data_IF_113708588899
#
_entry.id   IF_113708588899
#
_cell.length_a   1.000
_cell.length_b   1.000
_cell.length_c   1.000
_cell.angle_alpha   90.00
_cell.angle_beta   90.00
_cell.angle_gamma   90.00
#
_symmetry.space_group_name_H-M   'P 1'
#
loop_
_entity.id
_entity.type
_entity.pdbx_description
1 polymer ?
#
# COMPACT_ATOMS: atom_id res chain seq x y z
N UNK A 1 -22.43 14.24 -4.85
CA UNK A 1 -20.95 13.79 -4.42
C UNK A 1 -21.75 12.92 -3.36
N UNK A 2 -20.46 12.10 -2.65
CA UNK A 2 -20.91 10.90 -1.67
C UNK A 2 -21.47 11.81 -0.64
N UNK A 3 -22.19 11.73 0.29
CA UNK A 3 -22.92 12.23 1.81
C UNK A 3 -21.60 12.54 2.43
N UNK A 4 -21.03 12.01 2.56
CA UNK A 4 -19.57 12.13 3.90
C UNK A 4 -18.62 13.20 3.04
N UNK A 5 -18.36 13.64 1.59
CA UNK A 5 -18.06 14.87 1.35
C UNK A 5 -17.76 16.24 1.51
N UNK A 6 -19.64 16.15 1.80
CA UNK A 6 -20.12 17.05 2.31
C UNK A 6 -19.76 17.76 3.67
N UNK A 7 -19.53 16.68 4.39
CA UNK A 7 -19.71 16.86 5.76
C UNK A 7 -17.98 17.10 6.43
N UNK A 8 -17.13 16.71 5.10
CA UNK A 8 -15.45 17.13 5.86
C UNK A 8 -15.35 18.65 5.98
N UNK A 9 -16.17 19.61 5.51
CA UNK A 9 -16.28 21.00 5.66
C UNK A 9 -16.58 21.22 7.43
N UNK A 10 -17.04 20.51 7.86
CA UNK A 10 -17.16 20.72 9.04
C UNK A 10 -16.21 20.50 10.54
N UNK A 11 -15.37 19.79 9.99
CA UNK A 11 -14.05 19.27 10.11
C UNK A 11 -12.71 20.31 10.08
N UNK A 12 -12.01 20.42 10.79
CA UNK A 12 -10.81 21.65 11.08
C UNK A 12 -9.80 20.70 9.69
N UNK A 13 -8.49 21.85 9.48
CA UNK A 13 -7.81 21.57 7.81
C UNK A 13 -7.09 20.20 8.58
N UNK A 14 -6.62 19.79 9.59
CA UNK A 14 -5.82 18.83 10.23
C UNK A 14 -6.72 17.93 9.95
N UNK A 15 -8.04 17.51 10.23
CA UNK A 15 -8.61 16.76 10.15
C UNK A 15 -9.30 15.90 9.22
N UNK A 16 -9.96 16.81 7.80
CA UNK A 16 -9.83 17.30 6.82
C UNK A 16 -8.92 16.23 5.81
N UNK A 17 -7.92 17.07 6.31
CA UNK A 17 -6.35 16.31 5.50
C UNK A 17 -6.14 15.13 6.06
N UNK A 18 -6.66 14.59 6.93
CA UNK A 18 -6.21 13.09 7.29
C UNK A 18 -7.69 12.41 6.57
N UNK A 19 -8.21 12.69 6.65
CA UNK A 19 -9.80 11.65 5.90
C UNK A 19 -9.34 11.72 4.49
N UNK A 20 -9.27 12.46 4.15
CA UNK A 20 -8.91 12.92 2.23
C UNK A 20 -7.74 12.26 2.00
N UNK A 21 -6.35 12.02 2.70
CA UNK A 21 -5.46 11.37 2.57
C UNK A 21 -4.71 12.20 1.58
N UNK A 22 -4.03 11.23 0.83
CA UNK A 22 -2.93 11.26 -0.45
C UNK A 22 -3.70 10.65 -1.60
N UNK A 23 -3.10 11.31 -2.85
CA UNK A 23 -3.93 10.92 -3.98
C UNK A 23 -3.79 9.93 -4.22
N UNK A 24 -3.01 8.80 -3.67
CA UNK A 24 -3.51 7.23 -4.04
C UNK A 24 -4.77 7.06 -3.42
N UNK A 25 -5.43 7.67 -1.78
CA UNK A 25 -6.45 7.05 -1.30
C UNK A 25 -7.38 8.13 -1.82
N UNK A 26 -7.02 9.36 -2.51
CA UNK A 26 -8.21 9.70 -3.04
C UNK A 26 -8.57 9.18 -4.51
N UNK A 27 -7.83 8.37 -5.12
CA UNK A 27 -8.15 7.89 -6.32
C UNK A 27 -9.48 6.58 -5.81
N UNK A 28 -8.73 5.94 -4.93
CA UNK A 28 -9.61 4.64 -4.67
C UNK A 28 -11.16 5.45 -3.91
N UNK A 29 -11.33 6.35 -2.94
CA UNK A 29 -12.14 7.03 -2.68
C UNK A 29 -12.99 8.04 -3.23
N UNK A 30 -12.97 8.55 -4.58
CA UNK A 30 -13.50 8.96 -5.60
C UNK A 30 -14.98 7.91 -6.42
N UNK A 31 -14.90 6.55 -5.51
CA UNK A 31 -15.60 5.85 -6.10
C UNK A 31 -16.52 5.30 -5.32
N UNK A 32 -17.75 4.61 -4.99
CA UNK A 32 -18.42 4.09 -4.06
C UNK A 32 -17.47 3.70 -2.92
N UNK A 33 -18.21 3.96 -1.46
CA UNK A 33 -17.63 3.78 -0.35
C UNK A 33 -17.27 1.84 -0.45
N UNK A 34 -18.31 0.75 -0.80
CA UNK A 34 -18.52 -0.43 -1.29
C UNK A 34 -16.88 -0.83 -2.36
N UNK A 35 -17.02 0.16 -3.51
CA UNK A 35 -15.92 -0.86 -4.03
C UNK A 35 -14.33 0.45 -3.84
N UNK A 36 -14.40 1.01 -2.65
CA UNK A 36 -13.08 1.77 -1.68
C UNK A 36 -12.95 0.73 -0.93
N UNK A 37 -13.32 -0.64 -0.59
CA UNK A 37 -13.38 -1.29 0.94
C UNK A 37 -11.83 -1.91 0.93
N UNK A 38 -11.46 -1.97 2.06
CA UNK A 38 -9.46 -2.46 2.13
C UNK A 38 -9.21 -3.96 1.12
N UNK A 39 -10.03 -4.47 1.21
CA UNK A 39 -9.79 -5.95 0.39
C UNK A 39 -9.90 -5.44 -1.20
N UNK A 40 -10.40 -4.20 -2.07
CA UNK A 40 -10.60 -4.40 -3.07
C UNK A 40 -9.46 -3.29 -3.58
N UNK A 41 -8.74 -2.34 -2.37
CA UNK A 41 -7.44 -2.21 -3.09
C UNK A 41 -6.03 -3.34 -2.70
N UNK A 42 -6.64 -4.08 -1.73
CA UNK A 42 -5.57 -5.02 -1.40
C UNK A 42 -5.26 -5.88 -3.36
N UNK A 43 -6.23 -6.08 -4.05
CA UNK A 43 -6.45 -6.57 -4.84
C UNK A 43 -6.49 -6.09 -6.29
N UNK A 44 -6.43 -4.91 -6.28
CA UNK A 44 -6.14 -4.10 -7.20
C UNK A 44 -4.48 -3.58 -7.38
N UNK A 45 -3.94 -3.89 -6.22
CA UNK A 45 -2.53 -4.07 -5.61
C UNK A 45 -1.91 -5.34 -6.08
N UNK A 46 -2.82 -6.30 -5.80
CA UNK A 46 -2.06 -7.79 -5.85
C UNK A 46 -1.99 -7.86 -7.82
N UNK A 47 -2.60 -7.82 -8.56
CA UNK A 47 -3.06 -7.38 -9.96
C UNK A 47 -1.88 -6.46 -10.46
N UNK A 48 -1.17 -5.78 -10.22
CA UNK A 48 -0.11 -4.82 -10.51
C UNK A 48 1.06 -5.08 -10.43
N UNK A 49 1.23 -6.13 -9.29
CA UNK A 49 2.23 -6.99 -9.13
C UNK A 49 2.42 -8.35 -9.94
N UNK A 50 1.31 -8.92 -10.26
CA UNK A 50 1.42 -9.72 -11.16
C UNK A 50 1.40 -9.78 -12.34
N UNK A 51 0.97 -8.57 -12.89
CA UNK A 51 1.40 -7.82 -14.02
C UNK A 51 3.03 -7.90 -14.42
N UNK A 52 3.58 -7.45 -13.72
CA UNK A 52 5.02 -7.09 -13.23
C UNK A 52 5.79 -8.66 -13.00
N UNK A 53 5.09 -9.39 -12.54
CA UNK A 53 5.72 -10.53 -12.60
C UNK A 53 5.50 -11.56 -13.99
N UNK A 54 4.86 -11.16 -14.78
CA UNK A 54 4.81 -12.24 -16.27
C UNK A 54 6.06 -12.52 -16.82
N UNK A 55 7.13 -11.08 -16.57
CA UNK A 55 8.26 -11.05 -17.32
C UNK A 55 9.43 -12.19 -16.65
N UNK A 56 9.28 -12.27 -15.75
CA UNK A 56 10.79 -13.21 -15.08
C UNK A 56 9.78 -14.70 -15.54
N UNK A 57 8.36 -14.70 -15.20
CA UNK A 57 8.06 -16.06 -15.22
C UNK A 57 7.68 -16.45 -16.92
N UNK A 58 7.54 -15.77 -17.41
CA UNK A 58 7.57 -16.22 -18.86
C UNK A 58 9.13 -16.58 -19.40
N UNK A 59 10.07 -15.73 -18.82
CA UNK A 59 11.30 -15.91 -19.26
C UNK A 59 11.82 -17.38 -18.96
N UNK A 60 11.72 -17.56 -17.60
CA UNK A 60 11.86 -18.81 -17.26
C UNK A 60 11.11 -19.84 -17.52
N UNK A 61 10.06 -20.23 -17.97
CA UNK A 61 9.30 -21.09 -18.79
C UNK A 61 9.81 -21.23 -20.49
N UNK A 62 10.28 -20.43 -20.75
CA UNK A 62 10.88 -20.05 -22.51
C UNK A 62 12.31 -20.60 -22.31
N UNK A 63 12.85 -20.60 -20.78
CA UNK A 63 14.42 -21.12 -20.99
C UNK A 63 14.47 -22.58 -20.74
N UNK A 64 13.35 -22.99 -19.98
CA UNK A 64 13.31 -24.58 -19.94
C UNK A 64 12.26 -25.08 -21.12
N UNK A 65 12.16 -24.40 -21.66
CA UNK A 65 11.52 -24.83 -23.29
C UNK A 65 9.86 -25.72 -23.09
N UNK A 66 9.24 -25.33 -22.10
CA UNK A 66 7.94 -25.28 -21.51
C UNK A 66 6.95 -25.00 -22.66
N UNK A 67 5.77 -25.70 -22.99
CA UNK A 67 4.70 -25.15 -23.93
C UNK A 67 3.94 -23.92 -23.06
N UNK A 68 4.09 -22.70 -23.78
CA UNK A 68 2.88 -21.68 -23.78
C UNK A 68 1.85 -21.60 -22.42
N UNK A 69 1.04 -23.02 -22.84
CA UNK A 69 -0.03 -23.30 -21.55
C UNK A 69 0.37 -23.92 -20.55
N UNK A 70 1.50 -24.07 -20.19
CA UNK A 70 1.66 -24.59 -18.72
C UNK A 70 2.36 -23.42 -18.10
N UNK A 71 3.57 -22.67 -18.95
CA UNK A 71 3.73 -21.10 -18.28
C UNK A 71 2.16 -20.40 -17.93
N UNK A 72 1.01 -20.36 -18.83
CA UNK A 72 0.33 -19.50 -18.81
C UNK A 72 -0.10 -19.96 -17.19
N UNK A 73 -0.39 -21.54 -17.20
CA UNK A 73 -1.07 -21.67 -15.68
C UNK A 73 -0.01 -21.79 -14.43
N UNK A 74 1.27 -21.69 -14.66
CA UNK A 74 2.10 -21.47 -13.22
C UNK A 74 2.06 -19.94 -12.99
N UNK A 75 1.60 -19.49 -14.21
CA UNK A 75 1.66 -17.47 -13.54
C UNK A 75 0.10 -17.32 -13.00
N UNK A 76 -0.42 -18.18 -13.77
CA UNK A 76 -2.14 -18.20 -13.36
C UNK A 76 -2.37 -18.43 -11.94
N UNK A 77 -1.87 -19.64 -11.65
CA UNK A 77 -1.86 -20.34 -10.16
C UNK A 77 -1.54 -19.44 -8.89
N UNK A 78 -0.11 -18.67 -9.28
CA UNK A 78 0.57 -17.85 -8.83
C UNK A 78 -0.25 -17.02 -8.38
N UNK A 79 -0.55 -16.21 -9.42
CA UNK A 79 -1.29 -14.94 -9.49
C UNK A 79 -2.45 -14.95 -8.72
N UNK A 80 -3.13 -16.34 -8.84
CA UNK A 80 -4.83 -16.89 -7.83
C UNK A 80 -3.76 -16.29 -6.26
N UNK A 81 -3.05 -17.30 -5.96
CA UNK A 81 -2.24 -17.02 -4.29
C UNK A 81 -2.42 -15.50 -3.78
N UNK A 82 -1.78 -14.67 -4.76
CA UNK A 82 -0.98 -13.33 -4.77
C UNK A 82 -2.07 -12.63 -4.19
N UNK A 83 -3.22 -12.80 -5.42
CA UNK A 83 -4.55 -11.98 -5.54
C UNK A 83 -5.49 -12.66 -3.66
N UNK A 84 -5.76 -13.71 -3.35
CA UNK A 84 -6.23 -14.90 -2.46
C UNK A 84 -5.22 -14.00 -0.73
N UNK A 85 -4.33 -13.76 -1.08
CA UNK A 85 -3.09 -13.06 0.26
C UNK A 85 -3.59 -11.92 0.49
N UNK A 86 -3.35 -10.65 -0.62
CA UNK A 86 -3.63 -9.13 -0.48
C UNK A 86 -4.95 -9.05 -0.29
N UNK A 87 -6.38 -9.69 -0.57
CA UNK A 87 -7.48 -9.19 -0.62
C UNK A 87 -7.28 -9.97 1.14
N UNK A 88 -7.28 -10.79 1.42
CA UNK A 88 -7.47 -11.47 2.63
C UNK A 88 -6.62 -10.71 3.50
N UNK A 89 -5.33 -10.32 3.76
CA UNK A 89 -4.85 -9.05 4.21
C UNK A 89 -5.77 -7.55 4.20
N UNK A 90 -6.35 -7.60 3.11
CA UNK A 90 -7.29 -5.91 2.84
C UNK A 90 -8.16 -6.79 4.02
N UNK A 91 -8.91 -7.27 4.05
CA UNK A 91 -10.00 -8.21 5.07
C UNK A 91 -9.91 -7.92 6.50
N UNK A 92 -8.59 -8.21 7.19
CA UNK A 92 -7.94 -8.30 8.18
C UNK A 92 -7.73 -7.05 8.64
N UNK A 93 -7.41 -6.19 7.43
CA UNK A 93 -7.22 -4.89 8.23
C UNK A 93 -8.47 -3.86 8.53
N UNK A 94 -9.69 -4.29 7.61
CA UNK A 94 -10.65 -3.61 8.20
C UNK A 94 -11.56 -4.21 8.93
N UNK A 95 -11.78 -5.79 9.37
CA UNK A 95 -11.54 -6.10 10.75
C UNK A 95 -10.81 -5.56 12.07
N UNK A 96 -9.42 -5.13 11.91
CA UNK A 96 -8.44 -4.57 12.89
C UNK A 96 -8.96 -3.14 13.06
N UNK A 97 -8.97 -2.70 12.24
CA UNK A 97 -9.01 -1.04 11.97
C UNK A 97 -10.71 -1.12 12.80
N UNK A 98 -11.60 -1.89 12.75
CA UNK A 98 -12.98 -1.67 13.08
C UNK A 98 -12.93 -1.95 14.82
N UNK A 99 -11.98 -2.67 15.45
CA UNK A 99 -11.90 -3.08 16.54
C UNK A 99 -11.18 -2.07 17.44
N UNK A 100 -9.70 -1.81 16.62
CA UNK A 100 -8.77 -1.22 17.49
C UNK A 100 -8.70 0.40 17.92
N UNK A 101 -9.61 0.78 16.56
CA UNK A 101 -10.09 2.48 16.38
C UNK A 101 -8.90 3.16 16.73
N UNK A 102 -7.48 2.71 16.13
CA UNK A 102 -6.66 3.87 15.65
C UNK A 102 -6.95 4.82 14.80
N UNK A 103 -6.34 6.09 14.89
CA UNK A 103 -6.24 7.07 13.83
C UNK A 103 -5.27 6.68 12.37
N UNK A 104 -5.81 6.86 11.24
CA UNK A 104 -4.79 7.09 9.87
C UNK A 104 -3.58 7.29 10.09
N UNK A 105 -2.25 6.69 10.06
CA UNK A 105 -0.52 7.10 10.08
C UNK A 105 -0.84 8.05 8.70
N UNK A 106 0.03 9.12 8.56
CA UNK A 106 -0.15 9.62 7.47
C UNK A 106 1.21 9.52 6.76
N UNK A 107 1.41 9.36 5.60
CA UNK A 107 2.64 8.18 4.94
C UNK A 107 3.27 9.03 3.78
N UNK A 108 2.90 10.74 3.75
CA UNK A 108 3.79 11.78 2.76
C UNK A 108 5.14 11.54 3.48
N UNK A 109 5.14 11.72 4.53
CA UNK A 109 7.30 11.19 4.78
C UNK A 109 7.25 9.77 4.28
N UNK A 110 6.87 8.73 4.98
CA UNK A 110 7.40 7.98 4.43
C UNK A 110 7.49 6.94 3.30
N UNK A 111 6.76 7.70 2.36
CA UNK A 111 6.76 7.04 0.85
C UNK A 111 8.08 6.97 -0.09
N UNK A 112 8.83 7.99 0.77
CA UNK A 112 10.44 7.95 0.05
C UNK A 112 11.46 6.38 0.49
N UNK A 113 10.53 5.83 1.64
CA UNK A 113 11.33 4.43 1.75
C UNK A 113 10.19 3.36 1.22
N UNK A 114 8.86 3.34 1.05
CA UNK A 114 7.98 2.99 1.07
C UNK A 114 7.92 2.57 -0.71
N UNK A 115 8.04 3.45 -0.88
CA UNK A 115 8.03 3.01 -3.03
C UNK A 115 9.15 2.76 -3.81
N UNK A 116 10.22 2.55 -2.83
CA UNK A 116 11.02 1.75 -3.94
C UNK A 116 11.06 0.39 -3.93
N UNK A 117 10.85 -0.06 -2.82
CA UNK A 117 10.91 -1.52 -2.33
C UNK A 117 10.14 -2.41 -3.26
N UNK A 118 8.44 -1.78 -4.11
CA UNK A 118 8.28 -3.19 -5.12
C UNK A 118 9.34 -2.92 -6.21
N UNK A 119 10.32 -2.35 -6.27
CA UNK A 119 10.69 -2.40 -7.35
C UNK A 119 12.40 -3.27 -6.82
N UNK A 120 12.82 -3.07 -5.84
CA UNK A 120 13.90 -3.59 -5.19
C UNK A 120 13.50 -5.73 -5.41
N UNK A 121 12.13 -5.68 -4.93
CA UNK A 121 11.52 -6.65 -4.79
C UNK A 121 11.49 -7.72 -5.82
N UNK A 122 10.89 -7.16 -7.04
CA UNK A 122 10.93 -7.17 -8.29
C UNK A 122 12.01 -7.40 -8.55
N UNK A 123 13.33 -6.84 -8.53
CA UNK A 123 14.95 -6.73 -8.88
C UNK A 123 15.14 -8.11 -8.29
N UNK A 124 14.76 -8.56 -6.58
CA UNK A 124 15.12 -9.57 -6.00
C UNK A 124 15.00 -11.17 -6.86
N UNK A 125 13.32 -10.94 -7.09
CA UNK A 125 12.58 -12.14 -7.66
C UNK A 125 13.06 -12.22 -8.65
N UNK A 126 13.33 -11.47 -9.53
CA UNK A 126 13.73 -11.69 -11.27
C UNK A 126 15.14 -12.41 -11.20
N UNK A 127 16.18 -11.85 -10.35
CA UNK A 127 17.36 -12.61 -10.54
C UNK A 127 17.16 -13.80 -10.04
N UNK A 128 16.50 -14.36 -8.74
CA UNK A 128 16.53 -15.73 -7.95
C UNK A 128 15.43 -16.26 -8.59
N UNK A 129 14.83 -15.89 -9.92
CA UNK A 129 13.93 -16.78 -10.91
C UNK A 129 15.12 -17.46 -12.04
N UNK A 130 15.82 -16.09 -12.58
CA UNK A 130 16.17 -16.26 -14.16
C UNK A 130 17.43 -17.11 -13.53
N UNK A 131 18.18 -17.09 -12.47
CA UNK A 131 19.74 -17.29 -12.31
C UNK A 131 19.26 -19.16 -11.17
N UNK A 132 18.01 -19.02 -10.97
CA UNK A 132 17.64 -20.48 -10.69
C UNK A 132 18.33 -20.44 -8.90
N UNK A 133 18.56 -19.40 -8.20
CA UNK A 133 18.65 -18.65 -7.19
C UNK A 133 18.21 -19.71 -6.19
N UNK A 134 18.98 -19.48 -4.90
CA UNK A 134 18.13 -20.54 -3.46
C UNK A 134 16.59 -19.72 -3.08
N UNK A 135 16.04 -20.73 -2.19
CA UNK A 135 14.48 -20.52 -2.42
C UNK A 135 14.35 -19.67 -1.65
N UNK A 136 15.16 -19.24 -0.35
CA UNK A 136 15.42 -18.10 0.28
C UNK A 136 15.52 -17.13 0.00
N UNK A 137 16.65 -16.38 -1.24
CA UNK A 137 16.16 -15.26 -1.59
C UNK A 137 15.10 -14.76 -2.59
N UNK A 138 14.06 -16.00 -3.22
CA UNK A 138 12.86 -15.95 -3.61
C UNK A 138 11.62 -16.02 -3.08
N UNK A 139 11.50 -16.11 -1.70
CA UNK A 139 11.08 -15.62 -0.52
C UNK A 139 10.86 -14.26 -0.07
N UNK A 140 12.29 -13.94 0.02
CA UNK A 140 12.75 -12.78 -0.04
C UNK A 140 12.29 -11.53 -0.82
N UNK A 141 12.55 -11.90 -1.88
CA UNK A 141 12.22 -10.88 -3.30
C UNK A 141 10.54 -10.86 -2.96
N UNK A 142 9.55 -12.06 -2.48
CA UNK A 142 8.40 -11.66 -2.53
C UNK A 142 8.20 -11.27 -1.77
N UNK A 143 8.53 -11.05 -0.54
CA UNK A 143 8.39 -10.83 0.88
C UNK A 143 8.43 -9.16 0.51
N UNK A 144 9.62 -8.65 0.35
CA UNK A 144 9.58 -7.13 0.01
C UNK A 144 8.96 -6.43 -1.18
N UNK A 145 8.42 -7.42 -2.21
CA UNK A 145 7.93 -7.34 -3.69
C UNK A 145 6.21 -6.97 -2.58
N UNK A 146 5.77 -7.74 -1.86
CA UNK A 146 4.43 -7.73 -1.62
C UNK A 146 4.26 -6.70 -0.51
N UNK A 147 5.41 -6.42 0.76
CA UNK A 147 5.21 -6.05 1.96
C UNK A 147 4.43 -4.65 1.97
N UNK A 148 4.71 -3.77 0.96
CA UNK A 148 4.67 -2.65 1.05
C UNK A 148 3.00 -1.88 1.08
N UNK A 149 1.99 -2.73 0.14
CA UNK A 149 0.72 -2.69 -0.16
C UNK A 149 -0.22 -3.35 0.99
N UNK A 150 0.07 -4.53 1.72
CA UNK A 150 -0.80 -4.76 2.55
C UNK A 150 -0.59 -3.79 4.19
N UNK A 151 0.81 -3.19 3.91
CA UNK A 151 1.09 -2.38 5.21
C UNK A 151 0.56 -0.88 4.89
N UNK A 152 0.38 -0.40 4.06
CA UNK A 152 -0.44 1.14 3.50
C UNK A 152 -1.63 0.29 3.86
N UNK A 153 -2.04 -0.48 3.31
CA UNK A 153 -3.61 -1.08 4.22
C UNK A 153 -3.76 -0.80 4.97
N UNK A 154 -3.18 -1.94 6.11
CA UNK A 154 -3.15 -1.94 7.51
C UNK A 154 -2.84 -0.70 8.12
N UNK A 155 -2.08 0.18 8.00
CA UNK A 155 -1.47 1.42 8.79
C UNK A 155 -2.35 2.61 8.81
N UNK A 156 -2.62 3.05 7.30
CA UNK A 156 -3.43 4.45 6.79
C UNK A 156 -4.62 3.83 6.12
N UNK A 157 -5.15 3.09 5.08
CA UNK A 157 -6.03 2.92 4.24
C UNK A 157 -7.19 2.44 5.20
N UNK A 158 -7.28 1.32 5.61
CA UNK A 158 -8.20 0.79 6.25
C UNK A 158 -8.56 1.50 7.34
N UNK A 159 -7.93 2.50 8.32
CA UNK A 159 -8.41 3.14 9.00
C UNK A 159 -9.26 4.07 9.01
N UNK A 160 -8.84 4.84 7.56
CA UNK A 160 -9.54 5.80 6.90
C UNK A 160 -10.63 5.44 6.49
N UNK A 161 -10.63 4.50 5.61
CA UNK A 161 -11.91 4.32 5.39
C UNK A 161 -12.99 3.82 6.29
N UNK A 162 -12.57 3.28 7.26
CA UNK A 162 -13.78 2.93 8.49
C UNK A 162 -14.28 4.44 8.65
N UNK A 163 -13.26 5.28 8.93
CA UNK A 163 -13.67 6.82 9.60
C UNK A 163 -14.74 7.27 8.54
N UNK A 164 -14.45 7.20 7.28
CA UNK A 164 -15.16 7.80 6.16
C UNK A 164 -16.42 6.95 6.23
N UNK A 165 -16.62 5.57 6.46
CA UNK A 165 -17.81 5.14 6.27
C UNK A 165 -19.04 5.07 7.59
N UNK A 166 -17.94 5.81 8.63
CA UNK A 166 -18.87 6.10 9.64
C UNK A 166 -19.61 7.48 9.74
N UNK A 167 -18.73 8.81 9.13
CA UNK A 167 -19.19 9.93 8.59
C UNK A 167 -20.27 9.68 7.82
N UNK A 168 -20.20 8.63 6.94
CA UNK A 168 -22.07 8.46 5.78
C UNK A 168 -22.90 7.80 6.53
N UNK A 169 -22.72 7.56 7.49
CA UNK A 169 -23.53 6.76 8.16
C UNK A 169 -24.09 7.36 9.47
N UNK A 170 -23.84 8.82 9.50
CA UNK A 170 -24.23 9.43 10.56
C UNK A 170 -23.79 9.36 11.83
N UNK A 171 -22.64 8.84 12.48
CA UNK A 171 -22.12 8.43 13.07
C UNK A 171 -20.81 9.06 13.40
N UNK A 172 -20.38 9.38 14.97
CA UNK A 172 -18.88 9.94 15.33
C UNK A 172 -18.18 8.94 14.49
N UNK A 173 -17.24 9.78 13.77
CA UNK A 173 -15.68 8.84 13.25
C UNK A 173 -14.45 8.71 14.31
N UNK A 174 -14.30 9.57 15.22
CA UNK A 174 -13.76 9.32 16.56
C UNK A 174 -14.16 8.70 18.03
N UNK A 175 -15.40 8.36 17.45
CA UNK A 175 -15.78 7.82 18.92
C UNK A 175 -15.14 6.28 19.10
N UNK A 176 -14.54 6.69 20.56
CA UNK A 176 -14.18 5.36 21.08
C UNK A 176 -12.57 5.32 20.86
N UNK A 177 -12.06 6.39 20.42
CA UNK A 177 -10.49 6.57 19.96
C UNK A 177 -9.74 7.91 21.33
N UNK A 178 -8.57 7.08 21.93
CA UNK A 178 -7.59 7.64 22.94
C UNK A 178 -6.85 8.82 22.06
N UNK A 179 -6.85 8.88 20.58
CA UNK A 179 -6.31 10.05 20.27
C UNK A 179 -6.25 9.81 18.85
N UNK A 180 -7.36 11.52 18.06
CA UNK A 180 -7.44 11.72 16.88
C UNK A 180 -6.83 12.17 15.62
N UNK A 181 -5.26 12.21 16.44
CA UNK A 181 -4.26 12.79 15.07
C UNK A 181 -3.27 12.01 15.94
N UNK A 182 -2.05 11.02 14.92
CA UNK A 182 -0.71 11.38 15.38
C UNK A 182 0.07 12.85 14.97
N UNK A 183 0.10 13.27 16.26
CA UNK A 183 1.00 14.38 16.18
C UNK A 183 2.03 13.67 15.59
N UNK A 184 3.47 14.65 15.22
CA UNK A 184 4.46 13.72 14.22
C UNK A 184 5.60 14.08 15.65
N UNK A 185 6.83 13.53 15.36
CA UNK A 185 7.71 13.40 16.71
C UNK A 185 8.74 14.67 16.40
N UNK A 186 8.70 15.83 16.92
CA UNK A 186 9.85 16.68 16.95
C UNK A 186 11.10 16.33 16.28
N UNK A 187 11.69 15.23 16.88
CA UNK A 187 12.93 14.45 15.90
C UNK A 187 12.84 13.67 14.87
N UNK A 188 11.54 13.44 14.46
CA UNK A 188 11.19 12.87 13.40
C UNK A 188 11.60 14.15 12.22
N UNK A 189 10.91 15.42 12.44
CA UNK A 189 11.37 16.47 11.65
C UNK A 189 12.31 17.01 11.73
N UNK A 190 13.40 16.54 12.40
CA UNK A 190 14.62 17.24 12.57
C UNK A 190 16.03 16.63 11.72
N UNK A 191 15.61 14.92 12.04
CA UNK A 191 16.22 14.32 10.93
C UNK A 191 15.91 14.55 9.97
N UNK A 192 14.64 14.82 9.17
CA UNK A 192 14.20 15.25 7.81
C UNK A 192 14.98 15.92 7.42
N UNK A 193 14.86 17.41 8.08
CA UNK A 193 15.27 18.57 7.93
C UNK A 193 17.14 18.17 7.40
N UNK A 194 17.41 17.51 8.27
CA UNK A 194 19.31 17.23 8.05
C UNK A 194 19.00 16.46 6.76
N UNK A 195 18.50 15.83 6.56
CA UNK A 195 18.42 14.73 4.70
C UNK A 195 18.20 15.79 4.11
N UNK A 196 17.22 16.63 3.94
CA UNK A 196 16.66 17.40 2.54
C UNK A 196 18.03 18.79 2.74
N UNK A 197 18.43 19.17 3.93
CA UNK A 197 19.71 19.98 3.64
C UNK A 197 20.61 19.17 2.65
N UNK A 198 20.54 17.99 3.85
CA UNK A 198 22.03 17.59 2.92
C UNK A 198 21.46 17.20 1.28
N UNK A 199 20.60 16.56 0.79
CA UNK A 199 20.06 17.06 -0.55
C UNK A 199 20.74 17.87 -1.49
N UNK A 200 19.56 19.31 -0.72
CA UNK A 200 20.36 19.98 -1.49
C UNK A 200 21.45 20.61 -1.51
N UNK A 201 22.39 20.56 -0.50
CA UNK A 201 23.92 20.53 -0.74
C UNK A 201 24.72 19.98 -1.87
N UNK A 202 24.32 18.34 -2.03
CA UNK A 202 24.68 17.39 -3.46
C UNK A 202 24.07 18.03 -4.34
N UNK A 203 22.83 18.91 -4.34
CA UNK A 203 22.62 19.28 -5.82
C UNK A 203 23.38 20.92 -6.12
N UNK A 204 23.67 21.64 -5.24
CA UNK A 204 24.59 22.61 -5.14
C UNK A 204 26.13 22.19 -5.34
N UNK A 205 26.83 21.04 -5.59
CA UNK A 205 27.60 20.58 -5.58
C UNK A 205 28.06 20.14 -6.90
N UNK A 206 26.87 19.77 -7.58
CA UNK A 206 26.79 19.04 -9.12
C UNK A 206 26.24 20.45 -9.96
N UNK A 207 26.01 21.43 -9.75
CA UNK A 207 25.97 22.72 -10.52
C UNK A 207 27.12 23.40 -10.84
#
# INVERSE_FOLDING_TARGET
MSKWRERLNDYDDEHRHMLEGGSISQLFLSYSLSFSHPVFVGIVYAIMINLTLLLPIFYDGNADSEGFSNILQKWTNQSLIILLLCASLGAISAIISSLVRWPPVRLERRRRYLYPLPFIGFLITTIAIIFSTSEELKIIGYFVLLAPGPLYIQISYAPRWRMIERIDRDLDPFEGMKKTIFRENKNEELIEQNYDEIENAIEELDS
#
